data_IF_087817959625
#
_entry.id   IF_087817959625
#
_cell.length_a   1.000
_cell.length_b   1.000
_cell.length_c   1.000
_cell.angle_alpha   90.00
_cell.angle_beta   90.00
_cell.angle_gamma   90.00
#
_symmetry.space_group_name_H-M   'P 1'
#
loop_
_entity.id
_entity.type
_entity.pdbx_description
1 polymer ?
#
# COMPACT_ATOMS: atom_id res chain seq x y z
N UNK A 1 -6.58 27.31 -7.27
CA UNK A 1 -7.44 26.20 -7.62
C UNK A 1 -7.96 27.41 -9.15
N UNK A 2 -7.31 26.30 -9.92
CA UNK A 2 -7.58 26.60 -11.56
C UNK A 2 -8.97 26.22 -12.29
N UNK A 3 -9.78 27.36 -12.35
CA UNK A 3 -11.28 26.41 -13.00
C UNK A 3 -11.13 25.91 -14.24
N UNK A 4 -10.33 25.46 -14.93
CA UNK A 4 -10.28 24.90 -15.45
C UNK A 4 -10.52 23.27 -15.58
N UNK A 5 -12.27 23.11 -15.70
CA UNK A 5 -12.47 21.53 -15.47
C UNK A 5 -12.35 21.30 -16.65
N UNK A 6 -11.72 20.01 -17.14
CA UNK A 6 -11.97 19.55 -18.52
C UNK A 6 -12.98 18.52 -18.74
N UNK A 7 -13.93 18.21 -19.23
CA UNK A 7 -14.64 17.63 -19.72
C UNK A 7 -14.00 16.25 -19.61
N UNK A 8 -13.09 16.15 -20.59
CA UNK A 8 -12.54 14.72 -19.99
C UNK A 8 -11.93 14.53 -19.29
N UNK A 9 -11.26 15.10 -18.52
CA UNK A 9 -11.17 14.97 -16.34
C UNK A 9 -12.43 14.30 -15.98
N UNK A 10 -13.41 14.59 -16.02
CA UNK A 10 -14.99 14.44 -15.56
C UNK A 10 -14.93 13.06 -15.74
N UNK A 11 -14.92 12.68 -17.21
CA UNK A 11 -15.05 11.30 -17.65
C UNK A 11 -14.03 10.42 -17.40
N UNK A 12 -12.97 11.14 -16.86
CA UNK A 12 -11.84 9.84 -16.76
C UNK A 12 -12.25 9.28 -14.91
N UNK A 13 -12.81 10.40 -14.18
CA UNK A 13 -13.11 10.08 -13.21
C UNK A 13 -14.56 9.11 -12.85
N UNK A 14 -14.93 8.99 -14.04
CA UNK A 14 -16.50 8.35 -14.07
C UNK A 14 -16.50 6.66 -14.55
N UNK A 15 -14.26 6.60 -15.09
CA UNK A 15 -14.38 5.24 -15.66
C UNK A 15 -14.78 4.08 -14.19
N UNK A 16 -14.97 3.38 -14.62
CA UNK A 16 -15.23 1.94 -13.44
C UNK A 16 -14.62 0.79 -14.05
N UNK A 17 -14.49 -0.04 -13.52
CA UNK A 17 -13.93 -1.61 -13.37
C UNK A 17 -15.44 -2.69 -14.17
N UNK A 18 -16.35 -2.14 -13.02
CA UNK A 18 -17.83 -2.88 -13.70
C UNK A 18 -18.55 -2.19 -14.87
N UNK A 19 -17.85 -1.24 -15.14
CA UNK A 19 -18.83 -0.16 -16.23
C UNK A 19 -18.32 -0.38 -18.18
N UNK A 20 -19.36 -0.09 -18.58
CA UNK A 20 -18.96 -0.05 -20.41
C UNK A 20 -18.41 1.40 -20.58
N UNK A 21 -16.98 1.11 -20.20
CA UNK A 21 -16.18 2.31 -20.77
C UNK A 21 -16.27 2.72 -22.34
N UNK A 22 -17.38 2.33 -23.01
CA UNK A 22 -17.85 2.69 -24.49
C UNK A 22 -17.54 4.50 -24.70
N UNK A 23 -18.14 4.63 -23.41
CA UNK A 23 -18.93 6.70 -24.42
C UNK A 23 -17.26 7.43 -23.92
N UNK A 24 -16.35 6.94 -23.31
CA UNK A 24 -15.07 7.48 -22.71
C UNK A 24 -14.13 6.94 -23.88
N UNK A 25 -14.49 5.74 -25.14
CA UNK A 25 -13.65 5.78 -26.50
C UNK A 25 -14.07 6.38 -27.42
N UNK A 26 -15.23 7.01 -27.33
CA UNK A 26 -16.21 7.69 -28.14
C UNK A 26 -15.36 8.76 -27.96
N UNK A 27 -16.11 9.52 -26.97
CA UNK A 27 -15.16 10.89 -26.44
C UNK A 27 -13.90 11.03 -26.56
N UNK A 28 -13.12 10.16 -26.65
CA UNK A 28 -11.47 10.25 -26.71
C UNK A 28 -11.01 10.45 -28.23
N UNK A 29 -12.06 9.60 -28.91
CA UNK A 29 -11.55 9.74 -30.01
C UNK A 29 -12.63 11.13 -30.90
N UNK A 30 -13.45 11.09 -30.60
CA UNK A 30 -13.87 12.84 -31.20
C UNK A 30 -13.25 14.28 -30.57
N UNK A 31 -12.34 13.87 -29.50
CA UNK A 31 -11.40 14.98 -29.34
C UNK A 31 -10.45 14.71 -30.18
N UNK A 32 -10.00 13.54 -30.38
CA UNK A 32 -8.58 13.31 -31.44
C UNK A 32 -8.77 13.82 -32.62
N UNK A 33 -10.32 13.47 -33.54
CA UNK A 33 -10.15 13.78 -34.85
C UNK A 33 -10.94 14.70 -34.89
N UNK A 34 -11.60 15.87 -34.03
CA UNK A 34 -11.70 17.12 -33.91
C UNK A 34 -10.84 18.36 -35.18
N UNK A 35 -11.01 18.76 -35.86
CA UNK A 35 -10.34 19.66 -36.92
C UNK A 35 -10.57 20.52 -36.47
N UNK A 36 -11.33 21.01 -35.65
CA UNK A 36 -11.08 22.34 -35.57
C UNK A 36 -9.99 23.28 -34.62
N UNK A 37 -9.05 21.64 -34.05
CA UNK A 37 -7.99 22.47 -32.90
C UNK A 37 -6.45 21.66 -33.64
N UNK A 38 -5.82 22.89 -33.63
CA UNK A 38 -4.20 21.97 -33.84
C UNK A 38 -3.64 20.45 -33.07
N UNK A 39 -3.24 19.97 -33.38
CA UNK A 39 -2.64 18.53 -33.16
C UNK A 39 -2.32 18.83 -31.67
N UNK A 40 -1.56 19.74 -31.12
CA UNK A 40 -0.54 19.84 -30.02
C UNK A 40 -1.49 20.69 -29.39
N UNK A 41 -2.61 21.00 -29.42
CA UNK A 41 -3.64 21.42 -28.19
C UNK A 41 -4.58 20.28 -27.65
N UNK A 42 -5.28 19.30 -29.04
CA UNK A 42 -5.43 18.13 -28.55
C UNK A 42 -4.56 16.75 -27.30
N UNK A 43 -3.11 17.21 -27.98
CA UNK A 43 -2.18 16.31 -26.73
C UNK A 43 -1.79 16.91 -25.58
N UNK A 44 -2.27 18.19 -25.55
CA UNK A 44 -1.90 18.86 -24.06
C UNK A 44 -3.51 19.01 -23.54
N UNK A 45 -4.40 18.93 -24.23
CA UNK A 45 -5.69 18.48 -23.10
C UNK A 45 -5.99 17.32 -23.01
N UNK A 46 -5.67 16.12 -23.19
CA UNK A 46 -5.65 14.89 -22.95
C UNK A 46 -4.33 15.01 -21.68
N UNK A 47 -3.45 15.00 -21.91
CA UNK A 47 -2.20 15.36 -20.72
C UNK A 47 -2.52 16.23 -19.75
N UNK A 48 -2.63 17.14 -19.84
CA UNK A 48 -3.26 18.15 -19.07
C UNK A 48 -4.82 17.62 -18.02
N UNK A 49 -5.45 16.77 -18.69
CA UNK A 49 -7.02 16.02 -18.06
C UNK A 49 -6.18 14.96 -17.41
N UNK A 50 -5.34 14.01 -17.86
CA UNK A 50 -5.03 13.22 -16.97
C UNK A 50 -3.69 13.44 -16.00
N UNK A 51 -2.64 14.65 -16.08
CA UNK A 51 -1.92 14.63 -14.98
C UNK A 51 -2.40 15.57 -14.00
N UNK A 52 -4.17 15.87 -14.12
CA UNK A 52 -5.00 16.64 -12.65
C UNK A 52 -5.58 15.53 -12.09
N UNK A 53 -5.97 14.43 -12.96
CA UNK A 53 -6.13 13.01 -11.86
C UNK A 53 -4.85 12.96 -10.65
N UNK A 54 -3.84 12.77 -11.37
CA UNK A 54 -2.54 12.15 -10.83
C UNK A 54 -2.46 13.58 -9.70
N UNK A 55 -2.39 14.71 -10.08
CA UNK A 55 -2.36 15.42 -9.36
C UNK A 55 -3.02 15.53 -8.19
N UNK A 56 -4.78 14.93 -7.89
CA UNK A 56 -5.70 14.43 -7.30
C UNK A 56 -5.06 13.58 -6.36
N UNK A 57 -4.57 12.37 -7.11
CA UNK A 57 -4.09 11.38 -6.32
C UNK A 57 -2.91 11.79 -5.60
N UNK A 58 -2.15 12.53 -5.57
CA UNK A 58 -0.66 12.63 -5.29
C UNK A 58 -1.16 13.43 -3.95
N UNK A 59 -2.40 14.61 -3.88
CA UNK A 59 -2.88 16.00 -2.96
C UNK A 59 -3.26 14.30 -2.19
N UNK A 60 -4.31 13.58 -2.21
CA UNK A 60 -4.87 12.64 -1.40
C UNK A 60 -4.01 11.42 -0.60
N UNK A 61 -2.76 10.94 -1.29
CA UNK A 61 -1.47 10.52 -0.86
C UNK A 61 -0.70 11.37 0.47
N UNK A 62 -0.75 12.47 0.01
CA UNK A 62 -0.04 13.60 1.17
C UNK A 62 -0.88 13.47 2.45
N UNK A 63 -1.91 13.71 2.21
CA UNK A 63 -3.13 13.80 3.57
C UNK A 63 -3.32 13.00 4.07
N UNK A 64 -3.39 11.11 3.35
CA UNK A 64 -3.62 10.07 3.94
C UNK A 64 -1.94 10.36 4.87
N UNK A 65 -0.83 10.33 4.52
CA UNK A 65 0.33 10.52 5.14
C UNK A 65 0.05 11.06 6.16
N UNK A 66 -0.70 12.93 6.47
CA UNK A 66 -0.54 13.32 7.59
C UNK A 66 -1.43 13.10 8.58
N UNK A 67 -2.76 12.05 8.03
CA UNK A 67 -4.07 11.38 8.99
C UNK A 67 -2.98 10.39 9.37
N UNK A 68 -2.16 9.30 9.13
CA UNK A 68 -1.88 8.63 9.34
C UNK A 68 -0.72 8.94 10.98
N UNK A 69 -0.07 10.33 10.82
CA UNK A 69 0.96 10.94 11.33
C UNK A 69 0.03 11.45 12.85
N UNK A 70 -1.26 12.12 12.08
CA UNK A 70 -1.95 12.73 13.23
C UNK A 70 -2.10 11.58 14.05
N UNK A 71 -2.80 10.45 13.59
CA UNK A 71 -3.25 9.33 14.20
C UNK A 71 -2.26 8.40 15.42
N UNK A 72 -1.07 8.02 14.64
CA UNK A 72 -0.05 7.89 15.37
C UNK A 72 0.15 8.73 17.05
N UNK A 73 0.38 10.03 16.62
CA UNK A 73 0.11 11.01 17.78
C UNK A 73 -0.58 10.95 18.56
N UNK A 74 -1.71 10.60 18.17
CA UNK A 74 -2.99 10.79 19.27
C UNK A 74 -3.30 9.27 20.17
N UNK A 75 -3.04 8.14 19.19
CA UNK A 75 -2.86 7.29 19.93
C UNK A 75 -1.22 6.57 21.35
N UNK A 76 -0.08 7.68 20.67
CA UNK A 76 0.87 8.07 21.86
C UNK A 76 0.58 8.20 22.86
N UNK A 77 -0.45 9.69 22.68
CA UNK A 77 -0.78 10.84 23.54
C UNK A 77 -1.76 10.49 24.57
N UNK A 78 -2.55 9.28 24.16
CA UNK A 78 -3.81 8.52 25.31
C UNK A 78 -2.67 7.43 25.80
N UNK A 79 -1.76 6.83 25.52
CA UNK A 79 -1.64 5.73 25.59
C UNK A 79 -0.24 6.31 27.12
N UNK A 80 -0.03 7.33 27.06
CA UNK A 80 0.78 8.41 28.10
C UNK A 80 -0.46 8.99 28.95
N UNK A 81 -1.71 9.01 28.81
CA UNK A 81 -2.68 9.86 29.18
C UNK A 81 -2.94 8.66 30.39
N UNK A 82 -3.16 7.83 29.95
CA UNK A 82 -3.45 6.48 30.89
C UNK A 82 -2.37 6.08 32.19
N UNK A 83 -0.89 6.00 31.14
CA UNK A 83 0.46 6.06 32.26
C UNK A 83 0.04 7.01 33.46
N UNK A 84 0.22 8.19 32.85
CA UNK A 84 0.20 9.61 34.20
C UNK A 84 -1.30 8.90 34.80
N UNK A 85 -2.41 8.72 34.51
CA UNK A 85 -3.82 8.50 34.97
C UNK A 85 -3.57 7.30 36.36
N UNK A 86 -2.68 6.23 35.81
CA UNK A 86 -2.78 5.28 36.51
C UNK A 86 -1.34 5.78 37.67
N UNK A 87 -0.38 6.12 37.27
CA UNK A 87 0.62 6.67 38.42
C UNK A 87 -0.16 7.32 39.56
N UNK A 88 -0.86 8.31 38.90
CA UNK A 88 -1.78 9.81 39.67
C UNK A 88 -2.34 8.65 41.00
N UNK A 89 -3.05 7.27 40.36
CA UNK A 89 -3.61 6.50 41.29
C UNK A 89 -3.22 5.98 41.80
N UNK A 90 -2.20 5.37 41.66
CA UNK A 90 -0.95 4.76 42.75
C UNK A 90 -0.83 5.48 43.53
N UNK A 91 0.35 6.85 43.29
CA UNK A 91 0.26 8.08 44.31
C UNK A 91 -0.93 8.14 45.81
N UNK A 92 -1.93 7.92 45.25
CA UNK A 92 -3.38 8.28 46.20
C UNK A 92 -3.70 7.17 46.63
N UNK A 93 -3.70 6.17 46.47
CA UNK A 93 -3.92 4.80 46.96
C UNK A 93 -5.56 4.76 46.32
N UNK A 94 -5.88 5.65 44.94
CA UNK A 94 -6.80 5.11 44.69
C UNK A 94 -7.07 3.87 43.65
N UNK A 95 -7.72 2.62 44.35
CA UNK A 95 -7.89 1.47 43.29
C UNK A 95 -9.00 1.84 42.05
N UNK A 96 -9.96 2.20 42.27
CA UNK A 96 -11.57 2.68 41.72
C UNK A 96 -12.23 3.90 41.61
N UNK A 97 -12.56 4.29 40.86
CA UNK A 97 -13.38 5.78 40.86
C UNK A 97 -14.66 5.45 39.74
N UNK A 98 -15.84 5.68 40.26
CA UNK A 98 -17.10 5.52 39.83
C UNK A 98 -17.18 6.47 39.06
N UNK A 99 -18.49 6.63 37.69
CA UNK A 99 -18.00 8.06 37.01
C UNK A 99 -19.90 7.94 37.00
N UNK A 100 -20.47 9.40 36.46
CA UNK A 100 -21.62 9.63 36.61
C UNK A 100 -22.09 9.27 34.73
N UNK A 101 -21.12 9.37 33.76
CA UNK A 101 -21.12 9.19 32.17
C UNK A 101 -20.45 8.02 32.07
N UNK A 102 -19.35 7.83 32.68
CA UNK A 102 -17.76 6.77 32.21
C UNK A 102 -18.69 6.08 33.37
N UNK A 103 -18.81 4.12 33.15
CA UNK A 103 -19.24 3.32 34.70
C UNK A 103 -17.74 3.76 35.47
N UNK A 104 -16.65 3.23 35.23
CA UNK A 104 -15.89 3.47 35.99
C UNK A 104 -14.41 3.45 35.51
N UNK A 105 -13.39 4.39 36.22
CA UNK A 105 -12.11 4.14 35.88
C UNK A 105 -11.53 3.22 37.00
N UNK A 106 -10.95 1.48 37.05
CA UNK A 106 -10.40 1.10 37.76
C UNK A 106 -8.97 0.71 37.11
N UNK A 107 -7.72 0.77 38.34
CA UNK A 107 -6.43 0.85 38.13
C UNK A 107 -6.36 -0.60 37.69
N UNK A 108 -5.79 -1.12 36.85
CA UNK A 108 -5.26 -2.35 36.18
C UNK A 108 -3.49 -2.77 36.64
N UNK A 109 -3.36 -3.83 37.23
CA UNK A 109 -2.34 -4.39 37.58
C UNK A 109 -1.40 -4.23 36.97
N UNK A 110 0.53 -3.91 36.64
CA UNK A 110 1.08 -4.19 35.74
C UNK A 110 1.27 -6.05 35.71
N UNK A 111 1.44 -6.29 34.69
CA UNK A 111 1.26 -7.43 34.32
C UNK A 111 2.67 -8.05 33.65
N UNK A 112 3.42 -8.36 34.48
CA UNK A 112 5.14 -8.79 33.35
C UNK A 112 4.64 -10.40 32.88
N UNK A 113 4.43 -9.97 31.55
CA UNK A 113 4.68 -11.24 30.72
C UNK A 113 6.25 -11.64 30.41
N UNK A 114 7.24 -12.10 31.28
CA UNK A 114 8.22 -12.49 30.94
C UNK A 114 8.32 -13.46 29.11
N UNK A 115 8.82 -12.73 28.22
CA UNK A 115 9.35 -13.32 27.15
C UNK A 115 10.23 -13.50 27.29
N UNK A 116 10.71 -15.37 27.34
CA UNK A 116 12.77 -15.81 27.25
C UNK A 116 12.63 -15.14 25.66
N UNK A 117 13.79 -14.20 25.27
CA UNK A 117 13.98 -13.85 24.45
C UNK A 117 15.42 -14.91 24.10
N UNK A 118 15.08 -16.02 22.84
CA UNK A 118 16.23 -16.82 22.87
C UNK A 118 17.48 -16.45 21.44
N UNK A 119 18.70 -15.66 22.44
CA UNK A 119 19.13 -15.47 21.54
C UNK A 119 20.44 -16.66 20.77
N UNK A 120 20.33 -17.27 19.88
CA UNK A 120 21.26 -18.08 19.26
C UNK A 120 22.33 -17.68 19.66
N UNK A 121 23.00 -17.62 19.90
CA UNK A 121 24.73 -17.69 19.93
C UNK A 121 25.54 -18.18 18.73
N UNK A 122 25.01 -19.44 18.67
CA UNK A 122 25.85 -20.47 17.41
C UNK A 122 24.71 -20.98 16.76
N UNK A 123 23.95 -20.60 15.45
CA UNK A 123 23.38 -21.19 14.63
C UNK A 123 24.02 -22.89 14.35
N UNK A 124 25.07 -22.72 14.00
CA UNK A 124 25.65 -24.13 13.61
C UNK A 124 24.99 -25.49 14.13
N UNK A 125 25.92 -24.95 15.88
CA UNK A 125 25.36 -26.29 16.80
C UNK A 125 23.92 -26.52 16.81
N UNK A 126 22.68 -25.52 17.01
CA UNK A 126 21.82 -25.16 17.07
C UNK A 126 20.83 -25.91 15.66
N UNK A 127 21.83 -26.03 14.82
CA UNK A 127 21.11 -26.84 13.40
C UNK A 127 21.47 -28.45 13.50
N UNK A 128 22.87 -28.32 14.33
CA UNK A 128 22.77 -29.88 14.03
C UNK A 128 22.48 -30.94 15.06
N UNK A 129 21.67 -29.80 16.42
CA UNK A 129 20.84 -30.44 17.23
C UNK A 129 19.66 -30.98 16.87
N UNK A 130 19.22 -30.11 15.49
CA UNK A 130 17.84 -31.16 14.79
C UNK A 130 16.88 -29.53 15.16
N UNK A 131 17.33 -28.55 15.98
CA UNK A 131 16.30 -27.58 15.65
C UNK A 131 16.01 -26.63 14.65
N UNK A 132 15.73 -27.52 13.76
CA UNK A 132 15.56 -27.15 12.22
C UNK A 132 14.55 -27.14 11.52
N UNK A 133 13.48 -26.04 11.46
CA UNK A 133 12.63 -26.27 10.42
C UNK A 133 12.83 -26.52 8.84
N UNK A 134 13.07 -27.73 8.17
CA UNK A 134 12.68 -28.20 6.96
C UNK A 134 11.86 -27.72 5.88
N UNK A 135 12.51 -26.77 4.93
CA UNK A 135 11.12 -25.54 4.14
C UNK A 135 11.95 -26.11 2.59
N UNK A 136 11.53 -26.31 1.91
CA UNK A 136 11.47 -26.46 0.51
C UNK A 136 11.93 -25.14 0.11
N UNK A 137 13.49 -25.16 -0.30
CA UNK A 137 13.96 -23.81 -1.28
C UNK A 137 13.53 -23.65 -2.30
N UNK A 138 12.05 -22.52 -2.57
CA UNK A 138 11.90 -22.09 -3.88
C UNK A 138 12.66 -21.54 -4.90
N UNK A 139 13.71 -21.03 -4.44
CA UNK A 139 14.66 -20.27 -5.12
C UNK A 139 15.86 -20.86 -6.19
N UNK A 140 15.93 -22.54 -4.93
CA UNK A 140 16.77 -23.24 -5.11
C UNK A 140 16.17 -23.83 -6.47
N UNK A 141 14.89 -24.58 -6.74
CA UNK A 141 13.90 -25.28 -7.28
C UNK A 141 13.82 -24.24 -8.86
N UNK A 142 13.77 -23.47 -8.35
CA UNK A 142 13.36 -21.59 -9.41
C UNK A 142 14.91 -21.84 -10.62
N UNK A 143 15.75 -22.20 -9.40
CA UNK A 143 17.49 -22.21 -10.56
C UNK A 143 17.40 -23.29 -11.19
N UNK A 144 17.07 -24.20 -10.19
CA UNK A 144 17.02 -25.92 -10.85
C UNK A 144 16.16 -26.14 -12.08
N UNK A 145 15.10 -25.83 -11.89
CA UNK A 145 14.18 -24.97 -13.33
C UNK A 145 14.58 -24.95 -14.80
N UNK A 146 15.66 -23.75 -14.46
CA UNK A 146 16.29 -23.52 -15.75
C UNK A 146 17.46 -24.01 -16.46
N UNK A 147 18.05 -25.39 -15.49
CA UNK A 147 18.72 -26.35 -15.86
C UNK A 147 17.95 -27.16 -16.76
N UNK A 148 18.07 -27.86 -17.88
CA UNK A 148 18.16 -29.01 -18.30
C UNK A 148 18.14 -30.25 -17.17
N UNK A 149 19.18 -30.65 -16.71
CA UNK A 149 18.73 -31.66 -15.61
C UNK A 149 17.42 -31.68 -14.42
N UNK A 150 17.90 -30.31 -13.63
CA UNK A 150 16.80 -30.26 -12.40
C UNK A 150 15.31 -30.42 -13.34
N UNK A 151 15.08 -29.49 -14.40
CA UNK A 151 13.69 -30.02 -15.35
C UNK A 151 13.29 -31.57 -15.20
N UNK A 152 14.39 -32.82 -15.79
CA UNK A 152 14.09 -33.64 -15.55
C UNK A 152 13.56 -34.40 -14.27
N UNK A 153 14.29 -33.78 -13.40
CA UNK A 153 13.90 -34.29 -11.60
C UNK A 153 13.09 -34.01 -10.95
N UNK A 154 12.76 -32.51 -11.17
CA UNK A 154 11.38 -31.53 -10.65
C UNK A 154 10.13 -31.99 -11.27
N UNK A 155 10.34 -32.64 -12.47
CA UNK A 155 9.22 -32.87 -13.41
C UNK A 155 8.29 -33.88 -13.03
N UNK A 156 8.59 -34.92 -11.63
CA UNK A 156 7.85 -35.50 -10.91
C UNK A 156 7.15 -35.16 -9.78
N UNK A 157 8.07 -33.90 -9.40
CA UNK A 157 7.66 -33.33 -7.96
C UNK A 157 6.85 -32.35 -8.19
N UNK A 158 6.87 -31.28 -9.34
CA UNK A 158 6.67 -30.04 -9.44
C UNK A 158 5.94 -29.82 -10.99
N UNK A 159 4.79 -29.44 -11.01
CA UNK A 159 4.06 -28.89 -11.74
C UNK A 159 3.91 -27.69 -12.52
N UNK A 160 4.66 -26.81 -13.60
CA UNK A 160 5.11 -26.09 -13.73
C UNK A 160 3.72 -25.60 -15.02
N UNK A 161 2.88 -24.55 -14.61
CA UNK A 161 1.50 -24.14 -15.51
C UNK A 161 2.44 -22.39 -15.55
N UNK A 162 2.81 -22.32 -16.97
CA UNK A 162 2.93 -20.81 -17.40
C UNK A 162 1.92 -20.12 -17.39
N UNK A 163 1.65 -19.45 -16.11
CA UNK A 163 0.76 -18.22 -16.58
C UNK A 163 1.67 -16.82 -17.59
N UNK A 164 0.99 -16.73 -18.36
CA UNK A 164 1.33 -15.64 -19.24
C UNK A 164 0.25 -14.32 -18.95
N UNK A 165 0.84 -13.99 -17.79
CA UNK A 165 0.41 -12.59 -17.35
C UNK A 165 0.53 -11.48 -18.49
N UNK A 166 -0.06 -11.35 -19.11
CA UNK A 166 -0.44 -10.35 -20.20
C UNK A 166 -0.92 -9.10 -19.89
N UNK A 167 -0.36 -7.78 -19.67
CA UNK A 167 -0.06 -6.76 -19.09
C UNK A 167 -0.44 -5.71 -20.34
N UNK A 168 -1.90 -4.77 -20.47
CA UNK A 168 -2.36 -4.33 -21.19
C UNK A 168 -1.79 -2.91 -21.35
N UNK A 169 -1.45 -2.61 -22.81
CA UNK A 169 -0.96 -0.95 -23.28
C UNK A 169 -1.31 0.15 -22.53
N UNK A 170 -0.32 0.86 -21.48
CA UNK A 170 -0.83 2.17 -21.36
C UNK A 170 -0.02 2.91 -21.60
N UNK A 171 -0.65 4.49 -22.08
CA UNK A 171 0.00 5.46 -22.04
C UNK A 171 0.45 6.01 -21.00
N UNK A 172 1.94 7.10 -21.59
CA UNK A 172 2.73 7.55 -20.95
C UNK A 172 2.63 9.28 -21.18
N UNK A 173 2.14 9.87 -20.06
CA UNK A 173 1.88 11.27 -20.41
C UNK A 173 3.87 12.15 -19.54
N UNK A 174 4.22 12.08 -20.97
CA UNK A 174 5.50 12.90 -20.74
C UNK A 174 5.36 14.63 -20.57
N UNK A 175 5.49 15.04 -19.77
CA UNK A 175 5.68 16.65 -19.12
C UNK A 175 6.70 17.33 -19.43
N UNK A 176 7.09 18.28 -20.66
CA UNK A 176 8.24 19.17 -20.94
C UNK A 176 8.92 19.45 -19.15
N UNK A 177 10.15 19.26 -19.21
CA UNK A 177 10.99 19.73 -18.24
C UNK A 177 10.82 21.52 -18.24
N UNK A 178 9.94 22.05 -17.18
CA UNK A 178 10.75 23.25 -17.18
C UNK A 178 11.79 23.34 -16.57
N UNK A 179 12.72 24.18 -16.78
CA UNK A 179 13.85 24.39 -16.39
C UNK A 179 13.76 25.19 -15.62
N UNK A 180 13.24 24.86 -14.02
CA UNK A 180 13.51 25.66 -12.67
C UNK A 180 14.55 24.40 -11.78
N UNK A 181 15.81 25.13 -12.12
CA UNK A 181 16.69 24.36 -11.21
C UNK A 181 16.18 23.98 -9.65
N UNK A 182 15.79 23.04 -9.41
CA UNK A 182 15.58 22.35 -8.00
C UNK A 182 15.88 20.37 -7.90
N UNK A 183 16.64 19.88 -7.62
CA UNK A 183 17.31 18.95 -7.03
C UNK A 183 16.32 18.08 -7.16
N UNK A 184 16.51 16.63 -7.63
CA UNK A 184 15.79 15.38 -6.84
C UNK A 184 14.21 15.44 -6.97
N UNK A 185 13.97 14.31 -7.69
CA UNK A 185 13.08 12.88 -7.15
C UNK A 185 12.50 12.40 -8.34
N UNK A 186 13.85 11.14 -8.62
CA UNK A 186 13.21 10.02 -9.46
C UNK A 186 12.40 8.86 -8.42
N UNK A 187 11.30 9.32 -8.55
CA UNK A 187 10.16 8.43 -7.75
C UNK A 187 9.62 7.31 -8.92
N UNK A 188 10.48 6.17 -8.20
CA UNK A 188 9.35 5.04 -8.22
C UNK A 188 8.13 4.92 -8.10
N UNK A 189 7.44 5.33 -8.57
CA UNK A 189 5.94 5.20 -9.11
C UNK A 189 5.04 4.07 -9.16
N UNK A 190 6.12 3.27 -9.01
CA UNK A 190 5.59 1.40 -9.47
C UNK A 190 5.30 0.58 -8.25
N UNK A 191 5.82 0.84 -6.98
CA UNK A 191 6.05 -0.29 -6.12
C UNK A 191 4.97 0.21 -4.70
N UNK A 192 4.87 1.46 -4.74
CA UNK A 192 4.18 1.66 -3.42
C UNK A 192 2.27 1.82 -3.85
N UNK A 193 1.87 1.68 -4.67
CA UNK A 193 0.18 0.94 -4.83
C UNK A 193 0.05 -0.20 -4.99
N UNK A 194 1.25 -1.55 -4.88
CA UNK A 194 1.24 -2.82 -4.73
C UNK A 194 1.25 -3.21 -3.03
N UNK A 195 2.06 -2.31 -2.45
CA UNK A 195 1.83 -2.28 -0.95
C UNK A 195 0.44 -2.11 -0.17
N UNK A 196 -0.30 -1.17 -1.07
CA UNK A 196 -1.46 -0.52 -0.31
C UNK A 196 -2.73 -1.84 -0.21
N UNK A 197 -2.62 -2.03 -1.78
CA UNK A 197 -3.63 -3.57 -2.36
C UNK A 197 -3.36 -4.89 -1.66
N UNK A 198 -1.69 -5.09 -1.35
CA UNK A 198 -1.63 -6.43 -0.39
C UNK A 198 -2.55 -5.85 1.10
N UNK A 199 -2.18 -4.89 1.96
CA UNK A 199 -2.71 -5.05 3.20
C UNK A 199 -4.08 -4.66 3.20
N UNK A 200 -4.75 -4.35 1.97
CA UNK A 200 -6.49 -4.24 2.03
C UNK A 200 -6.62 -5.89 1.92
N UNK A 201 -6.01 -6.70 0.67
CA UNK A 201 -6.37 -7.90 0.80
C UNK A 201 -6.19 -8.89 2.64
N UNK A 202 -4.95 -8.25 3.11
CA UNK A 202 -4.80 -9.20 4.55
C UNK A 202 -6.37 -8.58 5.32
N UNK A 203 -6.77 -7.46 5.15
CA UNK A 203 -7.55 -6.89 6.33
C UNK A 203 -9.00 -7.49 5.85
N UNK A 204 -9.30 -7.91 4.88
CA UNK A 204 -10.26 -8.45 4.25
C UNK A 204 -10.40 -10.11 4.37
N UNK A 205 -9.62 -10.63 4.53
CA UNK A 205 -9.06 -12.20 5.07
C UNK A 205 -9.43 -12.13 6.43
N UNK A 206 -9.07 -11.47 7.33
CA UNK A 206 -9.16 -11.51 8.80
C UNK A 206 -10.34 -11.61 8.87
N UNK A 207 -11.57 -10.60 8.19
CA UNK A 207 -12.63 -10.40 8.96
C UNK A 207 -13.27 -11.40 8.57
N UNK A 208 -12.88 -12.63 7.72
CA UNK A 208 -13.65 -13.84 7.29
C UNK A 208 -13.47 -15.05 8.22
N UNK A 209 -12.71 -14.90 8.93
CA UNK A 209 -12.21 -15.84 9.92
C UNK A 209 -12.36 -15.53 11.96
N UNK A 210 -13.48 -14.78 11.35
CA UNK A 210 -13.98 -14.64 13.26
C UNK A 210 -15.91 -14.86 12.98
#
# INVERSE_FOLDING_TARGET
MKLINYQLQTQIEYLGENKTNSHFKDYLKSVLEDTSKPYYQRADYIGLSLNEIKSKIDTLTSDISDLQALKKKLNSALEIAKELTANVFLENGIDRIDGNIISSLTLTNATSKTKDEILIKDENAVINLGYVKFSVDYAAIEKALQTKEGKKELKKFVEVTPITISTPAKIKVNTKRTSANNTEIEANETDDILVIEEQIKDYQSQKLVA
#
